data_IF_495842580380
#
_entry.id   IF_495842580380
#
_cell.length_a   1.000
_cell.length_b   1.000
_cell.length_c   1.000
_cell.angle_alpha   90.00
_cell.angle_beta   90.00
_cell.angle_gamma   90.00
#
_symmetry.space_group_name_H-M   'P 1'
#
loop_
_entity.id
_entity.type
_entity.pdbx_description
1 polymer ?
#
# COMPACT_ATOMS: atom_id res chain seq x y z
N UNK A 1 -4.33 -30.04 21.88
CA UNK A 1 -3.39 -28.99 21.31
C UNK A 1 -3.75 -28.17 20.06
N UNK A 2 -4.55 -29.26 19.12
CA UNK A 2 -4.19 -28.57 17.99
C UNK A 2 -5.50 -27.39 17.62
N UNK A 3 -6.17 -27.05 18.43
CA UNK A 3 -7.52 -26.25 18.39
C UNK A 3 -7.32 -24.56 18.28
N UNK A 4 -5.98 -24.30 19.07
CA UNK A 4 -6.18 -23.21 19.45
C UNK A 4 -5.15 -22.39 18.39
N UNK A 5 -4.09 -23.16 18.06
CA UNK A 5 -2.83 -22.77 16.87
C UNK A 5 -3.66 -21.89 15.80
N UNK A 6 -5.01 -23.11 15.32
CA UNK A 6 -6.12 -22.80 14.08
C UNK A 6 -6.57 -21.72 14.04
N UNK A 7 -7.42 -21.65 15.69
CA UNK A 7 -7.74 -20.25 15.65
C UNK A 7 -6.93 -19.33 16.00
N UNK A 8 -5.85 -18.65 16.39
CA UNK A 8 -5.01 -17.91 16.16
C UNK A 8 -4.17 -17.49 14.67
N UNK A 9 -3.62 -18.61 14.18
CA UNK A 9 -3.50 -18.03 12.51
C UNK A 9 -5.03 -17.04 11.54
N UNK A 10 -6.05 -18.25 12.09
CA UNK A 10 -7.12 -17.84 11.62
C UNK A 10 -7.50 -16.10 12.00
N UNK A 11 -7.18 -15.83 13.22
CA UNK A 11 -7.28 -14.34 13.75
C UNK A 11 -6.18 -13.34 13.05
N UNK A 12 -4.78 -13.88 12.52
CA UNK A 12 -4.10 -13.19 12.28
C UNK A 12 -4.17 -12.90 10.08
N UNK A 13 -4.70 -14.06 9.99
CA UNK A 13 -5.29 -14.18 8.70
C UNK A 13 -6.22 -12.60 8.13
N UNK A 14 -7.12 -13.22 9.06
CA UNK A 14 -8.09 -11.85 9.20
C UNK A 14 -8.07 -10.23 9.92
N UNK A 15 -6.83 -10.53 10.12
CA UNK A 15 -6.10 -9.34 10.42
C UNK A 15 -5.17 -8.71 9.48
N UNK A 16 -4.42 -9.57 8.88
CA UNK A 16 -3.82 -9.13 7.40
C UNK A 16 -5.04 -8.65 6.63
N UNK A 17 -5.91 -9.14 6.47
CA UNK A 17 -7.21 -8.72 5.65
C UNK A 17 -7.38 -7.54 5.36
N UNK A 18 -7.97 -7.65 6.74
CA UNK A 18 -8.14 -5.78 7.13
C UNK A 18 -7.41 -4.77 7.32
N UNK A 19 -6.24 -5.31 7.01
CA UNK A 19 -4.92 -4.48 6.62
C UNK A 19 -4.88 -3.78 5.18
N UNK A 20 -4.90 -4.90 4.44
CA UNK A 20 -4.74 -4.78 3.18
C UNK A 20 -5.85 -4.18 2.34
N UNK A 21 -6.90 -4.53 3.27
CA UNK A 21 -8.23 -3.13 3.05
C UNK A 21 -8.07 -2.19 3.33
N UNK A 22 -7.28 -1.80 4.38
CA UNK A 22 -7.36 -0.55 4.99
C UNK A 22 -6.47 0.23 3.93
N UNK A 23 -5.16 -0.38 3.60
CA UNK A 23 -4.13 0.33 2.36
C UNK A 23 -4.83 0.29 1.02
N UNK A 24 -5.94 -0.55 0.90
CA UNK A 24 -6.43 -0.04 -0.40
C UNK A 24 -7.58 1.00 -0.34
N UNK A 25 -7.91 1.08 0.63
CA UNK A 25 -8.94 2.71 0.99
C UNK A 25 -7.97 3.56 1.16
N UNK A 26 -6.80 3.81 1.71
CA UNK A 26 -5.91 4.83 1.75
C UNK A 26 -4.90 5.34 0.41
N UNK A 27 -4.88 4.28 -0.38
CA UNK A 27 -4.56 4.06 -1.70
C UNK A 27 -5.16 4.68 -2.74
N UNK A 28 -6.57 3.85 -2.89
CA UNK A 28 -7.66 5.04 -3.61
C UNK A 28 -7.60 6.46 -3.73
N UNK A 29 -7.88 6.74 -1.73
CA UNK A 29 -7.65 8.50 -1.66
C UNK A 29 -7.24 8.98 -2.57
N UNK A 30 -5.40 8.52 -2.82
CA UNK A 30 -4.43 9.10 -3.40
C UNK A 30 -4.23 9.27 -4.63
N UNK A 31 -4.97 8.17 -4.98
CA UNK A 31 -4.82 7.81 -6.49
C UNK A 31 -5.86 9.07 -7.12
N UNK A 32 -7.04 9.19 -6.19
CA UNK A 32 -8.06 10.58 -6.79
C UNK A 32 -7.51 11.73 -6.65
N UNK A 33 -6.64 12.21 -5.40
CA UNK A 33 -6.22 13.34 -5.45
C UNK A 33 -5.13 13.57 -6.25
N UNK A 34 -4.51 12.82 -6.52
CA UNK A 34 -3.33 12.89 -7.86
C UNK A 34 -4.02 13.21 -8.77
N UNK A 35 -5.25 12.18 -9.05
CA UNK A 35 -6.05 12.72 -10.50
C UNK A 35 -6.42 14.08 -10.47
N UNK A 36 -6.87 14.59 -9.48
CA UNK A 36 -7.48 15.89 -9.14
C UNK A 36 -6.75 17.11 -9.59
N UNK A 37 -5.62 16.54 -8.75
CA UNK A 37 -4.22 17.70 -8.76
C UNK A 37 -3.80 17.63 -10.88
N UNK A 38 -3.44 16.67 -10.89
CA UNK A 38 -3.72 16.40 -12.61
C UNK A 38 -4.28 17.34 -13.35
N UNK A 39 -5.21 17.56 -13.46
CA UNK A 39 -6.29 17.78 -14.45
C UNK A 39 -6.86 19.17 -13.44
N UNK A 40 -6.60 19.95 -12.58
CA UNK A 40 -6.51 20.82 -11.83
C UNK A 40 -5.05 22.12 -12.46
N UNK A 41 -4.47 21.92 -13.51
CA UNK A 41 -3.14 22.83 -13.73
C UNK A 41 -2.19 23.18 -12.36
N UNK A 42 -1.57 22.08 -12.03
CA UNK A 42 -0.96 22.10 -10.78
C UNK A 42 0.12 23.21 -10.78
N UNK A 43 0.74 23.27 -10.12
CA UNK A 43 2.38 23.97 -9.71
C UNK A 43 3.43 23.29 -10.84
N UNK A 44 4.01 23.90 -11.47
CA UNK A 44 5.26 23.22 -12.29
C UNK A 44 6.08 22.35 -11.77
N UNK A 45 6.49 22.37 -10.38
CA UNK A 45 7.13 21.45 -9.70
C UNK A 45 6.54 20.34 -9.38
N UNK A 46 5.09 20.44 -9.64
CA UNK A 46 4.47 19.01 -8.90
C UNK A 46 3.92 18.32 -10.15
N UNK A 47 4.38 18.97 -11.61
CA UNK A 47 3.70 18.07 -12.72
C UNK A 47 4.37 16.90 -13.00
N UNK A 48 5.53 16.81 -13.12
CA UNK A 48 6.30 15.39 -13.22
C UNK A 48 6.10 14.47 -11.50
N UNK A 49 6.26 15.20 -10.50
CA UNK A 49 6.20 14.28 -9.56
C UNK A 49 4.68 13.47 -9.53
N UNK A 50 3.62 13.92 -9.50
CA UNK A 50 2.55 13.51 -10.03
C UNK A 50 2.19 12.61 -10.58
N UNK A 51 2.79 12.87 -11.80
CA UNK A 51 2.64 11.86 -12.97
C UNK A 51 3.50 10.39 -12.34
N UNK A 52 4.54 10.30 -11.98
CA UNK A 52 5.52 9.13 -11.75
C UNK A 52 4.25 8.42 -9.81
N UNK A 53 4.06 9.65 -9.14
CA UNK A 53 2.84 9.09 -7.76
C UNK A 53 1.47 8.25 -8.58
N UNK A 54 1.38 8.95 -9.90
CA UNK A 54 -0.12 8.19 -10.64
C UNK A 54 0.35 6.81 -10.94
N UNK A 55 1.39 6.37 -11.32
CA UNK A 55 2.21 5.39 -11.73
C UNK A 55 2.36 4.57 -10.42
N UNK A 56 3.12 4.99 -9.52
CA UNK A 56 3.42 3.99 -8.36
C UNK A 56 1.80 3.58 -7.13
N UNK A 57 0.49 4.42 -7.55
CA UNK A 57 -0.79 4.28 -6.57
C UNK A 57 -1.09 2.92 -8.00
N UNK A 58 -1.13 3.58 -8.69
CA UNK A 58 -1.60 2.07 -9.95
C UNK A 58 -0.91 0.93 -9.46
N UNK A 59 0.17 0.73 -9.39
CA UNK A 59 1.15 -0.26 -9.17
C UNK A 59 0.37 -0.81 -7.93
N UNK A 60 0.54 -0.02 -6.81
CA UNK A 60 -0.06 -0.74 -5.61
C UNK A 60 -1.69 -0.85 -5.65
N UNK A 61 -2.71 -0.16 -6.40
CA UNK A 61 -3.55 -1.05 -6.11
C UNK A 61 -4.26 -2.28 -7.41
N UNK A 62 -3.38 -2.13 -8.52
CA UNK A 62 -3.62 -2.93 -9.83
C UNK A 62 -2.43 -4.08 -9.27
N UNK A 63 -1.05 -4.35 -8.46
CA UNK A 63 -0.33 -5.62 -8.81
C UNK A 63 -0.13 -5.49 -7.45
N UNK A 64 0.53 -4.90 -6.09
CA UNK A 64 1.05 -5.18 -4.98
C UNK A 64 -0.48 -5.54 -4.24
N UNK A 65 -1.30 -4.85 -4.05
CA UNK A 65 -2.53 -4.86 -3.47
C UNK A 65 -2.97 -6.54 -3.72
N UNK A 66 -3.82 -6.47 -5.10
CA UNK A 66 -4.23 -7.64 -5.63
C UNK A 66 -3.94 -9.35 -5.07
N UNK A 67 -1.97 -8.88 -5.12
CA UNK A 67 -0.67 -10.10 -5.06
C UNK A 67 -1.60 -10.52 -3.65
N UNK A 68 -1.06 -9.79 -2.81
CA UNK A 68 -1.34 -9.59 -1.31
C UNK A 68 -2.54 -10.84 -1.06
N UNK A 69 -3.85 -10.23 -1.76
CA UNK A 69 -5.05 -10.35 -1.04
C UNK A 69 -5.57 -11.79 -1.92
N UNK A 70 -4.82 -12.09 -2.83
CA UNK A 70 -4.99 -13.22 -3.20
C UNK A 70 -4.06 -14.14 -2.45
N UNK A 71 -2.69 -13.87 -2.37
CA UNK A 71 -1.79 -15.01 -1.53
C UNK A 71 -2.59 -15.35 -0.04
N UNK A 72 -2.88 -14.45 0.33
CA UNK A 72 -3.79 -14.67 1.91
C UNK A 72 -4.90 -15.72 2.04
N UNK A 73 -5.76 -15.41 0.95
CA UNK A 73 -6.96 -15.98 0.85
C UNK A 73 -6.70 -17.36 -0.07
N UNK A 74 -5.74 -17.72 -0.81
CA UNK A 74 -5.86 -18.70 -1.79
C UNK A 74 -4.01 -19.60 -1.84
N UNK A 75 -2.96 -18.82 -1.10
CA UNK A 75 -1.80 -19.08 -1.65
C UNK A 75 -0.97 -18.64 -0.59
N UNK A 76 0.14 -18.87 -1.10
CA UNK A 76 1.72 -18.74 -0.35
C UNK A 76 1.74 -17.00 0.50
N UNK A 77 1.75 -17.24 2.04
CA UNK A 77 1.66 -15.89 2.62
C UNK A 77 2.77 -15.08 2.00
N UNK A 78 4.19 -15.72 1.36
CA UNK A 78 5.24 -15.30 1.17
C UNK A 78 4.83 -14.42 -0.10
N UNK A 79 4.17 -14.84 -0.99
CA UNK A 79 3.42 -13.46 -1.68
C UNK A 79 2.90 -12.08 -1.53
N UNK A 80 2.23 -12.64 -0.32
CA UNK A 80 1.33 -11.16 0.61
C UNK A 80 2.53 -10.47 0.70
N UNK A 81 3.65 -10.44 1.59
CA UNK A 81 4.88 -10.06 2.41
C UNK A 81 5.46 -9.26 0.57
N UNK A 82 5.27 -10.20 0.08
CA UNK A 82 6.10 -9.23 -1.30
C UNK A 82 5.67 -8.41 -1.85
N UNK A 83 4.45 -8.54 -1.58
CA UNK A 83 2.95 -7.49 -2.33
C UNK A 83 3.40 -5.60 -1.00
N UNK A 84 3.65 -6.27 0.33
CA UNK A 84 3.80 -5.49 0.84
C UNK A 84 5.46 -4.38 0.59
N UNK A 85 5.61 -5.41 0.48
CA UNK A 85 7.40 -4.63 0.40
C UNK A 85 7.01 -3.42 -0.85
N UNK A 86 6.70 -4.23 -2.05
CA UNK A 86 5.70 -3.48 -3.06
C UNK A 86 5.25 -2.05 -2.73
N UNK A 87 4.28 -1.86 -2.22
CA UNK A 87 3.63 -1.19 -1.54
C UNK A 87 4.17 -0.09 -1.16
N UNK A 88 5.21 -0.79 -0.08
CA UNK A 88 5.99 0.08 1.19
C UNK A 88 7.08 0.96 0.23
N UNK A 89 7.68 -0.02 -0.83
CA UNK A 89 8.52 0.88 -1.75
C UNK A 89 8.13 2.02 -2.67
N UNK A 90 6.73 2.05 -3.27
CA UNK A 90 6.11 2.54 -4.43
C UNK A 90 5.03 3.98 -3.53
N UNK A 91 5.14 3.81 -2.25
CA UNK A 91 4.66 5.02 -1.39
C UNK A 91 5.69 6.00 -1.41
N UNK A 92 6.91 5.08 -0.61
CA UNK A 92 7.78 6.12 -0.30
C UNK A 92 8.91 6.46 -1.37
N UNK A 93 8.70 5.97 -2.72
CA UNK A 93 9.38 6.58 -3.84
C UNK A 93 8.38 7.56 -4.37
N UNK A 94 7.13 7.75 -4.33
CA UNK A 94 6.03 8.79 -4.54
C UNK A 94 6.51 9.83 -3.90
N UNK A 95 6.76 9.99 -2.17
CA UNK A 95 7.12 10.91 -1.41
C UNK A 95 8.57 11.41 -2.13
N UNK A 96 9.85 10.89 -2.32
CA UNK A 96 10.69 11.07 -2.25
C UNK A 96 10.85 11.89 -3.83
N UNK A 97 9.45 12.11 -5.00
CA UNK A 97 9.23 12.77 -6.16
C UNK A 97 9.36 14.12 -5.52
N UNK A 98 8.83 14.62 -4.42
CA UNK A 98 8.47 15.28 -3.96
C UNK A 98 9.95 16.51 -3.34
N UNK A 99 10.85 15.36 -3.34
CA UNK A 99 12.09 15.83 -1.98
C UNK A 99 12.93 17.52 -2.18
N UNK A 100 12.27 18.13 -3.56
CA UNK A 100 12.80 19.20 -4.07
C UNK A 100 11.89 20.49 -4.07
N UNK A 101 10.66 20.10 -3.32
CA UNK A 101 9.17 21.37 -3.43
C UNK A 101 8.59 20.29 -1.72
N UNK A 102 7.12 21.19 -1.70
CA UNK A 102 6.52 20.59 -0.46
C UNK A 102 5.46 19.11 -1.44
N UNK A 103 5.43 18.32 -0.63
CA UNK A 103 4.49 16.99 -1.21
C UNK A 103 2.87 17.56 -0.59
N UNK A 104 2.31 17.54 -1.66
CA UNK A 104 0.74 17.71 -1.22
C UNK A 104 0.06 16.27 -1.06
N UNK A 105 0.83 14.97 -0.68
CA UNK A 105 0.67 13.85 -0.28
C UNK A 105 1.23 13.28 1.08
N UNK A 106 1.91 13.91 1.85
CA UNK A 106 2.98 13.26 2.64
C UNK A 106 2.14 12.57 3.73
N UNK A 107 0.88 13.10 3.91
CA UNK A 107 0.21 12.38 5.07
C UNK A 107 -0.34 10.93 4.61
N UNK A 108 -0.50 10.91 3.08
CA UNK A 108 -1.44 9.70 2.15
C UNK A 108 -0.09 8.71 2.16
N UNK A 109 1.48 9.60 1.60
CA UNK A 109 1.76 8.46 1.44
C UNK A 109 2.45 7.76 2.55
N UNK A 110 2.91 8.40 3.88
CA UNK A 110 3.01 8.12 5.21
C UNK A 110 2.18 6.91 5.30
N UNK A 111 0.82 7.08 5.74
CA UNK A 111 0.10 6.87 5.90
C UNK A 111 -0.36 4.99 5.29
N UNK A 112 -0.20 5.37 3.64
CA UNK A 112 -0.03 3.73 3.22
C UNK A 112 1.55 2.91 3.51
N UNK A 113 2.41 3.85 3.62
CA UNK A 113 4.03 3.28 3.79
C UNK A 113 3.90 2.51 5.25
N UNK A 114 3.37 3.22 6.11
CA UNK A 114 3.31 2.60 7.83
C UNK A 114 2.36 1.63 7.62
N UNK A 115 1.08 1.39 6.90
CA UNK A 115 0.20 0.35 7.14
C UNK A 115 0.74 -0.71 5.80
N UNK A 116 1.83 -0.74 5.35
CA UNK A 116 2.23 -1.61 4.26
C UNK A 116 3.29 -2.05 5.16
N UNK A 117 4.28 -1.11 5.82
CA UNK A 117 5.27 -1.87 7.05
C UNK A 117 4.59 -2.61 7.86
N UNK A 118 3.08 -2.21 8.75
CA UNK A 118 2.34 -2.88 9.54
C UNK A 118 2.09 -4.03 9.29
N UNK A 119 1.35 -4.43 7.89
CA UNK A 119 0.45 -5.23 7.06
C UNK A 119 1.90 -6.22 6.79
N UNK A 120 3.08 -6.16 6.04
CA UNK A 120 4.11 -7.15 6.06
C UNK A 120 4.81 -7.59 7.61
N UNK A 121 4.45 -6.57 8.64
CA UNK A 121 4.72 -7.30 10.05
C UNK A 121 3.82 -8.75 10.37
N UNK A 122 2.72 -8.60 9.97
CA UNK A 122 1.61 -9.12 10.23
C UNK A 122 1.41 -10.29 9.61
N UNK A 123 1.89 -10.32 8.31
CA UNK A 123 1.72 -11.32 7.30
C UNK A 123 2.89 -12.43 7.65
N UNK A 124 4.27 -11.75 8.11
CA UNK A 124 5.63 -12.28 8.62
C UNK A 124 5.05 -13.50 9.64
N UNK A 125 4.11 -13.43 10.44
CA UNK A 125 2.88 -14.49 11.58
C UNK A 125 2.80 -15.88 10.90
N UNK A 126 2.59 -15.54 9.36
CA UNK A 126 2.29 -16.82 8.68
C UNK A 126 3.37 -17.60 7.90
N UNK A 127 4.20 -17.78 7.90
CA UNK A 127 5.68 -17.34 7.51
C UNK A 127 6.07 -18.85 8.07
#
# INVERSE_FOLDING_TARGET
MLHEERSASGNIMTLALIVVDTIKAKANQGAEIISTFLNSNPPEEWRVPLKKCAFSYKVILTVSLPEAMEALTKGNPKFAEDGMVGCFGDSQNCEENFKSSISPLTCLNNAVHELCGVGRAIIRNLL
#
